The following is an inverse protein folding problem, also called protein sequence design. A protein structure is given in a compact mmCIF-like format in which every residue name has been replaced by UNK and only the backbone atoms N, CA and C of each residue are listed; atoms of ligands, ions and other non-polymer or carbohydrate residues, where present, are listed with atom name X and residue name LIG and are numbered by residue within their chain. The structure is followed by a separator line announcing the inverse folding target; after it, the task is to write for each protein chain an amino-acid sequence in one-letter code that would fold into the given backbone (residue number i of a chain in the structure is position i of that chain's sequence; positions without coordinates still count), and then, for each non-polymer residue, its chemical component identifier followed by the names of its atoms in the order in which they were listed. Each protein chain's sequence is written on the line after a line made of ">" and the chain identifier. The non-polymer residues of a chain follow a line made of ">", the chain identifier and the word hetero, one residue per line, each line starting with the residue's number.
data_IF_728983575888
#
_entry.id   IF_728983575888
#
_cell.length_a   1.000
_cell.length_b   1.000
_cell.length_c   1.000
_cell.angle_alpha   90.00
_cell.angle_beta   90.00
_cell.angle_gamma   90.00
#
_symmetry.space_group_name_H-M   'P 1'
#
loop_
_entity.id
_entity.type
_entity.pdbx_description
1 polymer ?
#
# COMPACT_ATOMS: atom_id res chain seq x y z
N UNK A 1 -6.90 10.76 -3.26
CA UNK A 1 -5.68 10.24 -3.97
C UNK A 1 -6.68 10.50 -5.85
N UNK A 2 -5.41 10.42 -6.34
CA UNK A 2 -5.54 10.60 -7.47
C UNK A 2 -5.35 9.00 -8.50
N UNK A 3 -6.58 8.45 -8.36
CA UNK A 3 -6.66 6.91 -8.88
C UNK A 3 -6.85 6.59 -10.47
N UNK A 4 -6.89 7.75 -10.97
CA UNK A 4 -7.10 7.93 -12.49
C UNK A 4 -6.15 7.22 -13.34
N UNK A 5 -4.40 7.71 -13.14
CA UNK A 5 -3.58 7.21 -13.78
C UNK A 5 -3.50 5.80 -13.59
N UNK A 6 -3.83 5.10 -12.32
CA UNK A 6 -3.34 3.83 -11.83
C UNK A 6 -4.64 2.55 -12.97
N UNK A 7 -5.72 3.36 -12.70
CA UNK A 7 -6.84 2.91 -13.34
C UNK A 7 -6.60 2.52 -14.57
N UNK A 8 -6.08 3.96 -15.59
CA UNK A 8 -6.23 3.65 -16.67
C UNK A 8 -5.09 2.57 -17.65
N UNK A 9 -4.21 2.73 -16.51
CA UNK A 9 -3.26 1.45 -17.03
C UNK A 9 -3.21 0.06 -16.30
N UNK A 10 -4.39 -0.09 -15.45
CA UNK A 10 -4.90 -1.09 -15.44
C UNK A 10 -6.11 -1.98 -16.41
N UNK A 11 -6.88 -0.85 -16.63
CA UNK A 11 -7.89 -1.02 -18.16
C UNK A 11 -7.26 -1.70 -19.28
N UNK A 12 -6.47 -0.60 -19.53
CA UNK A 12 -5.58 -0.71 -20.49
C UNK A 12 -4.49 -1.84 -20.96
N UNK A 13 -3.39 -2.27 -19.54
CA UNK A 13 -3.54 -3.96 -19.80
C UNK A 13 -4.59 -4.68 -19.44
N UNK A 14 -5.93 -5.12 -19.19
CA UNK A 14 -6.53 -6.00 -19.23
C UNK A 14 -7.00 -6.21 -20.48
N UNK A 15 -7.34 -4.90 -21.27
CA UNK A 15 -7.60 -4.80 -22.83
C UNK A 15 -6.68 -5.84 -23.58
N UNK A 16 -5.53 -5.29 -23.48
CA UNK A 16 -4.43 -5.58 -24.17
C UNK A 16 -4.25 -7.21 -24.25
N UNK A 17 -4.04 -7.68 -22.67
CA UNK A 17 -3.95 -8.86 -22.34
C UNK A 17 -5.43 -9.76 -22.99
N UNK A 18 -6.83 -9.08 -23.01
CA UNK A 18 -7.49 -10.00 -23.80
C UNK A 18 -7.66 -10.06 -25.40
N UNK A 19 -7.14 -8.63 -26.25
CA UNK A 19 -7.21 -8.94 -27.49
C UNK A 19 -6.02 -10.38 -27.62
N UNK A 20 -4.63 -10.40 -26.82
CA UNK A 20 -3.82 -11.35 -26.84
C UNK A 20 -4.23 -13.01 -26.70
N UNK A 21 -4.82 -12.83 -26.07
CA UNK A 21 -5.36 -14.12 -25.26
C UNK A 21 -6.47 -14.35 -26.35
N UNK A 22 -7.44 -13.75 -26.78
CA UNK A 22 -8.29 -14.07 -27.70
C UNK A 22 -7.33 -14.84 -29.02
N UNK A 23 -6.42 -13.41 -29.75
CA UNK A 23 -5.81 -14.46 -31.04
C UNK A 23 -4.80 -15.23 -30.55
N UNK A 24 -4.18 -15.50 -29.17
CA UNK A 24 -3.62 -16.91 -28.67
C UNK A 24 -4.75 -18.13 -28.81
N UNK A 25 -6.14 -17.61 -28.34
CA UNK A 25 -6.79 -19.08 -28.47
C UNK A 25 -7.58 -19.14 -29.79
N UNK A 26 -7.76 -18.18 -30.75
CA UNK A 26 -8.36 -18.37 -32.10
C UNK A 26 -7.42 -18.59 -32.84
N UNK A 27 -6.33 -17.93 -33.31
CA UNK A 27 -5.08 -18.05 -34.06
C UNK A 27 -4.03 -19.09 -33.42
N UNK A 28 -4.06 -20.06 -32.75
CA UNK A 28 -3.35 -20.65 -32.16
C UNK A 28 -1.97 -21.45 -33.14
N UNK A 29 -2.60 -22.06 -34.32
CA UNK A 29 -1.79 -22.23 -35.18
C UNK A 29 -1.19 -21.28 -36.02
N UNK A 30 -1.69 -20.18 -36.24
CA UNK A 30 -1.17 -18.93 -37.29
C UNK A 30 0.33 -18.61 -36.14
N UNK A 31 0.16 -18.15 -35.00
CA UNK A 31 0.80 -18.43 -33.71
C UNK A 31 2.28 -18.96 -33.34
N UNK A 32 1.70 -20.10 -33.61
CA UNK A 32 3.23 -21.07 -33.27
C UNK A 32 3.66 -21.45 -34.62
N UNK A 33 3.21 -21.18 -36.11
CA UNK A 33 4.02 -21.23 -37.11
C UNK A 33 4.74 -19.59 -36.84
N UNK A 34 4.19 -18.69 -36.61
CA UNK A 34 5.10 -17.08 -36.64
C UNK A 34 5.67 -17.48 -35.68
N UNK A 35 5.97 -18.01 -34.44
CA UNK A 35 7.20 -18.30 -33.88
C UNK A 35 8.38 -19.35 -33.98
N UNK A 36 7.53 -20.39 -34.48
CA UNK A 36 8.72 -21.37 -35.31
C UNK A 36 8.51 -22.56 -34.02
N UNK A 37 8.27 -22.57 -32.89
CA UNK A 37 8.45 -23.30 -32.22
C UNK A 37 7.37 -23.77 -30.73
N UNK A 38 7.01 -24.82 -30.50
CA UNK A 38 5.92 -25.57 -29.72
C UNK A 38 4.54 -25.64 -30.27
N UNK A 39 3.32 -26.51 -29.45
CA UNK A 39 2.09 -27.00 -30.38
C UNK A 39 1.22 -25.78 -30.36
N UNK A 40 0.38 -26.37 -31.11
CA UNK A 40 -0.74 -24.96 -31.25
C UNK A 40 -1.37 -25.26 -29.76
N UNK A 41 -1.69 -26.23 -29.14
CA UNK A 41 -1.94 -26.23 -28.22
C UNK A 41 -1.55 -25.64 -26.59
N UNK A 42 -0.36 -25.48 -26.57
CA UNK A 42 0.67 -24.76 -26.01
C UNK A 42 0.16 -23.16 -26.03
N UNK A 43 -0.04 -22.78 -26.78
CA UNK A 43 -0.30 -21.06 -27.55
C UNK A 43 -1.82 -21.25 -27.09
N UNK A 44 -2.66 -22.32 -27.51
CA UNK A 44 -4.54 -22.04 -27.02
C UNK A 44 -4.20 -21.60 -25.43
N UNK A 45 -3.74 -23.20 -24.73
CA UNK A 45 -3.11 -22.81 -23.04
C UNK A 45 -3.10 -21.42 -22.81
N UNK A 46 -2.16 -20.77 -23.28
CA UNK A 46 -1.44 -19.60 -23.07
C UNK A 46 -2.76 -18.47 -23.14
N UNK A 47 -3.33 -18.26 -24.25
CA UNK A 47 -4.14 -17.38 -24.30
C UNK A 47 -5.74 -17.34 -23.32
N UNK A 48 -5.91 -18.86 -23.35
CA UNK A 48 -6.97 -18.65 -22.08
C UNK A 48 -6.15 -18.39 -20.78
N UNK A 49 -5.16 -18.69 -20.12
CA UNK A 49 -4.37 -18.26 -19.28
C UNK A 49 -4.74 -16.88 -19.13
N UNK A 50 -3.96 -15.98 -20.65
CA UNK A 50 -3.90 -14.45 -20.15
C UNK A 50 -6.00 -14.21 -20.62
N UNK A 51 -6.53 -14.55 -20.82
CA UNK A 51 -7.64 -14.29 -20.17
C UNK A 51 -8.49 -14.34 -18.96
N UNK A 52 -8.02 -15.10 -18.70
CA UNK A 52 -8.09 -15.42 -16.95
C UNK A 52 -7.28 -14.29 -16.05
N UNK A 53 -6.35 -14.28 -16.45
CA UNK A 53 -5.43 -12.81 -16.29
C UNK A 53 -5.72 -11.42 -16.29
N UNK A 54 -6.46 -11.34 -17.82
CA UNK A 54 -7.39 -10.12 -18.05
C UNK A 54 -8.47 -9.80 -17.44
N UNK A 55 -9.37 -10.61 -16.57
CA UNK A 55 -10.34 -10.65 -16.06
C UNK A 55 -10.20 -10.13 -14.65
N UNK A 56 -9.18 -10.96 -14.05
CA UNK A 56 -7.91 -10.62 -12.75
C UNK A 56 -7.52 -8.81 -12.58
N UNK A 57 -7.38 -8.83 -13.87
CA UNK A 57 -6.47 -7.07 -13.98
C UNK A 57 -7.83 -5.92 -13.81
N UNK A 58 -8.78 -6.65 -15.01
CA UNK A 58 -9.91 -5.93 -14.86
C UNK A 58 -10.84 -5.56 -13.81
N UNK A 59 -11.13 -7.07 -13.08
CA UNK A 59 -11.61 -6.49 -11.45
C UNK A 59 -11.03 -5.80 -10.69
N UNK A 60 -9.38 -5.81 -10.48
CA UNK A 60 -8.87 -4.76 -9.89
C UNK A 60 -8.86 -3.85 -9.75
N UNK A 61 -8.82 -3.40 -11.69
CA UNK A 61 -9.33 -1.80 -11.94
C UNK A 61 -10.37 -0.92 -12.20
N UNK A 62 -11.57 -2.14 -11.86
CA UNK A 62 -12.90 -1.48 -11.75
C UNK A 62 -13.48 -1.18 -9.87
N UNK A 63 -12.05 -1.65 -9.13
CA UNK A 63 -12.89 -1.41 -7.44
C UNK A 63 -12.74 -0.54 -7.14
N UNK A 64 -13.32 0.53 -6.60
CA UNK A 64 -12.93 1.84 -5.51
C UNK A 64 -13.46 1.44 -3.88
N UNK A 65 -12.03 1.93 -3.89
CA UNK A 65 -11.16 2.24 -3.96
C UNK A 65 -10.38 0.95 -4.81
N UNK A 66 -9.37 1.61 -5.67
CA UNK A 66 -8.21 0.30 -6.29
C UNK A 66 -7.42 0.17 -5.11
N UNK A 67 -7.46 -1.14 -5.59
CA UNK A 67 -6.12 -1.94 -4.21
C UNK A 67 -5.14 -1.69 -5.13
N UNK A 68 -4.16 -1.23 -4.57
CA UNK A 68 -2.57 -0.89 -4.76
C UNK A 68 -1.68 -1.97 -4.55
N UNK A 69 -2.08 -2.79 -3.75
CA UNK A 69 -1.66 -4.06 -3.40
C UNK A 69 -1.72 -5.42 -4.33
N UNK A 70 -2.75 -5.35 -5.32
CA UNK A 70 -3.17 -6.15 -6.42
C UNK A 70 -2.31 -5.35 -7.52
N UNK A 71 -2.59 -4.54 -7.46
CA UNK A 71 -2.01 -3.43 -8.55
C UNK A 71 -0.14 -4.00 -8.63
N UNK A 72 0.38 -3.80 -7.68
CA UNK A 72 1.72 -4.48 -7.96
C UNK A 72 1.97 -5.70 -8.01
N UNK A 73 1.40 -6.51 -7.44
CA UNK A 73 1.46 -7.99 -7.41
C UNK A 73 1.18 -7.85 -9.11
N UNK A 74 0.23 -7.93 -9.78
CA UNK A 74 0.13 -7.45 -10.97
C UNK A 74 1.44 -7.08 -12.24
N UNK A 75 1.61 -5.95 -11.53
CA UNK A 75 3.03 -5.70 -12.25
C UNK A 75 4.33 -6.20 -11.96
N UNK A 76 4.34 -7.03 -11.08
CA UNK A 76 5.57 -8.30 -10.87
C UNK A 76 5.17 -9.31 -11.89
N UNK A 77 4.07 -9.67 -12.44
CA UNK A 77 3.72 -10.95 -12.85
C UNK A 77 3.93 -10.53 -14.44
N UNK A 78 3.28 -9.07 -14.99
CA UNK A 78 4.19 -8.19 -15.81
C UNK A 78 5.67 -8.05 -16.09
N UNK A 79 6.56 -7.91 -15.65
CA UNK A 79 7.80 -7.88 -15.21
C UNK A 79 8.57 -9.29 -15.36
N UNK A 80 7.98 -10.14 -14.99
CA UNK A 80 8.26 -11.48 -14.94
C UNK A 80 7.83 -12.01 -16.24
N UNK A 81 6.70 -11.87 -16.83
CA UNK A 81 6.41 -12.08 -18.14
C UNK A 81 7.38 -11.42 -19.22
N UNK A 82 7.81 -10.75 -18.94
CA UNK A 82 9.04 -9.65 -19.52
C UNK A 82 10.07 -10.68 -19.45
N UNK A 83 10.57 -10.63 -18.48
CA UNK A 83 12.19 -11.87 -18.08
C UNK A 83 12.00 -13.27 -18.65
N UNK A 84 10.65 -13.66 -18.71
CA UNK A 84 10.68 -15.01 -19.33
C UNK A 84 10.74 -15.16 -21.04
N UNK A 85 10.18 -14.06 -21.29
CA UNK A 85 9.91 -13.70 -22.87
C UNK A 85 11.33 -13.71 -23.34
N UNK A 86 12.59 -12.49 -22.52
CA UNK A 86 13.68 -12.63 -23.09
C UNK A 86 14.56 -14.13 -22.45
N UNK A 87 14.31 -14.41 -21.70
CA UNK A 87 15.06 -15.90 -21.23
C UNK A 87 14.40 -16.93 -22.52
N UNK A 88 13.13 -16.95 -22.80
CA UNK A 88 12.76 -17.88 -24.10
C UNK A 88 13.61 -17.27 -25.49
N UNK A 89 13.48 -16.40 -25.92
CA UNK A 89 14.39 -15.65 -26.92
C UNK A 89 16.01 -16.05 -27.10
N UNK A 90 16.34 -15.76 -25.35
CA UNK A 90 17.89 -16.15 -25.80
C UNK A 90 18.74 -17.60 -25.59
N UNK A 91 17.30 -18.34 -25.09
CA UNK A 91 17.37 -19.94 -24.88
C UNK A 91 17.13 -20.59 -25.91
N UNK A 92 16.56 -20.20 -26.98
CA UNK A 92 15.71 -20.29 -28.59
C UNK A 92 16.02 -19.89 -29.27
N UNK A 93 16.88 -18.81 -29.59
CA UNK A 93 17.33 -17.87 -30.58
C UNK A 93 17.79 -18.64 -31.97
N UNK A 94 17.95 -20.02 -31.38
CA UNK A 94 18.62 -20.86 -32.95
C UNK A 94 17.03 -21.17 -33.70
N UNK A 95 16.15 -21.52 -32.58
CA UNK A 95 14.92 -22.54 -33.25
C UNK A 95 13.70 -21.72 -33.28
N UNK A 96 13.60 -20.49 -33.27
CA UNK A 96 12.31 -19.25 -33.26
C UNK A 96 12.95 -18.20 -35.03
N UNK A 97 11.63 -18.71 -35.30
CA UNK A 97 11.56 -17.33 -36.52
C UNK A 97 12.26 -15.93 -36.62
N UNK A 98 12.87 -15.30 -37.25
CA UNK A 98 13.30 -13.69 -36.49
C UNK A 98 11.41 -13.05 -36.49
N UNK A 99 10.42 -13.15 -37.42
CA UNK A 99 9.30 -12.82 -37.03
C UNK A 99 8.95 -13.14 -35.75
N UNK A 100 8.14 -14.04 -35.54
CA UNK A 100 8.37 -14.43 -33.95
C UNK A 100 9.08 -14.06 -33.06
N UNK A 101 10.42 -13.64 -33.09
CA UNK A 101 11.38 -12.70 -31.84
C UNK A 101 11.09 -11.72 -32.22
N UNK A 102 10.53 -11.14 -33.13
CA UNK A 102 10.15 -9.60 -32.97
C UNK A 102 8.77 -9.35 -32.84
N UNK A 103 7.86 -10.07 -33.19
CA UNK A 103 6.43 -10.35 -32.15
C UNK A 103 6.51 -10.38 -30.65
N UNK A 104 7.11 -11.40 -30.12
CA UNK A 104 7.61 -11.78 -28.80
C UNK A 104 8.30 -10.06 -28.38
N UNK A 105 9.15 -9.42 -28.66
CA UNK A 105 9.88 -8.31 -28.84
C UNK A 105 8.69 -7.35 -28.36
N UNK A 106 7.81 -7.06 -29.46
CA UNK A 106 6.99 -6.25 -29.52
C UNK A 106 5.73 -6.33 -28.25
N UNK A 107 5.56 -7.65 -28.23
CA UNK A 107 4.78 -7.73 -26.94
C UNK A 107 5.34 -7.36 -25.82
N UNK A 108 6.32 -8.20 -25.36
CA UNK A 108 7.15 -7.94 -24.25
C UNK A 108 7.42 -6.34 -24.05
N UNK A 109 7.49 -5.45 -24.77
CA UNK A 109 7.71 -4.07 -24.77
C UNK A 109 6.34 -3.36 -24.57
N UNK A 110 5.12 -3.95 -24.95
CA UNK A 110 3.51 -3.23 -24.43
C UNK A 110 3.36 -3.79 -22.64
N UNK A 111 3.65 -5.17 -22.23
CA UNK A 111 3.65 -5.79 -20.72
C UNK A 111 4.71 -4.67 -20.28
N UNK A 112 6.00 -5.11 -20.71
CA UNK A 112 7.18 -3.74 -19.76
C UNK A 112 6.12 -2.28 -19.45
N UNK A 113 5.53 -1.47 -20.77
CA UNK A 113 4.94 -0.51 -20.52
C UNK A 113 4.23 -0.21 -19.29
N UNK A 114 2.71 -1.46 -19.48
CA UNK A 114 1.47 -1.36 -18.34
C UNK A 114 2.45 -1.44 -17.58
N UNK A 115 3.27 -2.07 -16.79
CA UNK A 115 4.09 -2.50 -15.68
C UNK A 115 4.72 -1.01 -15.09
N UNK A 116 5.63 -0.48 -16.08
CA UNK A 116 5.99 1.15 -15.60
C UNK A 116 4.86 1.92 -15.31
N UNK A 117 3.48 2.00 -16.12
CA UNK A 117 2.29 2.90 -15.75
C UNK A 117 1.49 2.71 -14.64
N UNK A 118 1.23 1.31 -14.29
CA UNK A 118 0.85 0.89 -13.07
C UNK A 118 1.86 1.25 -12.27
N UNK A 119 3.40 0.96 -11.97
CA UNK A 119 4.07 1.76 -11.10
C UNK A 119 3.77 2.94 -10.37
N UNK A 120 3.65 3.61 -12.13
CA UNK A 120 3.76 5.03 -11.69
C UNK A 120 2.06 5.49 -11.58
N UNK A 121 1.32 5.17 -11.90
CA UNK A 121 -0.13 5.20 -11.05
C UNK A 121 0.16 5.11 -9.28
N UNK A 122 0.92 4.08 -8.98
CA UNK A 122 0.59 3.96 -7.89
C UNK A 122 1.41 4.82 -6.84
N UNK A 123 2.81 5.58 -7.21
CA UNK A 123 3.29 6.48 -7.08
C UNK A 123 2.00 7.76 -6.88
N UNK A 124 1.54 8.30 -8.20
CA UNK A 124 1.04 9.54 -7.95
C UNK A 124 -0.53 9.00 -7.17
N UNK A 125 -0.67 7.89 -6.41
CA UNK A 125 -2.21 7.88 -5.81
C UNK A 125 -1.51 8.22 -4.13
N UNK A 126 -0.37 8.13 -3.82
CA UNK A 126 0.46 8.77 -2.64
C UNK A 126 1.25 10.09 -3.02
N UNK A 127 1.08 10.59 -4.11
CA UNK A 127 1.91 11.55 -4.03
C UNK A 127 1.52 12.89 -3.26
N UNK A 128 2.23 13.64 -2.44
CA UNK A 128 2.18 14.99 -1.95
C UNK A 128 2.16 16.15 -2.67
N UNK A 129 0.96 17.15 -3.54
CA UNK A 129 1.50 18.31 -3.57
C UNK A 129 2.47 18.86 -3.03
N UNK A 130 3.25 19.11 -4.15
CA UNK A 130 4.79 20.19 -4.07
C UNK A 130 5.57 19.59 -3.10
N UNK A 131 5.99 18.44 -2.82
CA UNK A 131 6.38 17.92 -2.23
C UNK A 131 6.88 16.86 -2.86
N UNK A 132 8.06 16.93 -3.74
CA UNK A 132 8.94 15.66 -4.76
C UNK A 132 9.24 14.53 -3.93
N UNK A 133 8.58 13.30 -4.46
CA UNK A 133 9.62 11.94 -3.94
C UNK A 133 8.80 12.03 -2.54
N UNK A 134 7.91 12.93 -1.80
CA UNK A 134 6.99 12.63 -0.38
C UNK A 134 5.64 11.92 -1.05
N UNK A 135 5.72 11.40 -0.08
CA UNK A 135 4.26 10.32 -0.36
C UNK A 135 3.30 10.64 1.45
N UNK A 136 2.16 10.25 1.34
CA UNK A 136 1.13 10.37 1.91
C UNK A 136 -0.04 9.61 1.81
N UNK A 137 -0.14 8.63 3.32
CA UNK A 137 -0.88 7.90 3.66
C UNK A 137 -1.67 8.55 4.45
N UNK A 138 -3.60 8.19 4.83
CA UNK A 138 -4.17 8.42 5.70
C UNK A 138 -5.15 7.46 6.06
N UNK A 139 -5.41 7.33 7.20
CA UNK A 139 -6.46 6.24 7.63
C UNK A 139 -7.35 7.11 8.30
N UNK A 140 -8.50 7.07 8.04
CA UNK A 140 -9.63 6.94 9.24
C UNK A 140 -10.27 6.33 9.34
N UNK A 141 -10.72 6.35 11.56
CA UNK A 141 -11.51 5.60 11.95
C UNK A 141 -12.29 6.24 12.75
N UNK A 142 -13.66 5.82 12.25
CA UNK A 142 -14.75 6.06 13.09
C UNK A 142 -15.45 5.47 13.95
N UNK A 143 -15.10 6.21 15.09
CA UNK A 143 -15.33 5.36 16.55
C UNK A 143 -17.27 5.97 16.97
N UNK A 144 -18.12 5.22 17.80
CA UNK A 144 -19.22 5.61 18.40
C UNK A 144 -18.81 7.09 19.57
N UNK A 145 -17.63 6.54 19.91
CA UNK A 145 -17.03 7.55 21.24
C UNK A 145 -16.88 9.04 20.57
N UNK A 146 -17.09 10.15 21.80
CA UNK A 146 -16.97 11.49 21.70
C UNK A 146 -15.62 11.86 21.46
N UNK A 147 -15.23 12.63 20.49
CA UNK A 147 -13.50 13.08 20.48
C UNK A 147 -13.25 13.56 21.98
N UNK A 148 -13.92 14.26 22.80
CA UNK A 148 -13.37 15.07 23.94
C UNK A 148 -12.90 13.60 24.95
N UNK A 149 -13.44 12.26 25.04
CA UNK A 149 -13.36 10.75 25.54
C UNK A 149 -11.95 10.07 24.93
N UNK A 150 -11.96 10.23 23.60
CA UNK A 150 -10.84 9.76 22.81
C UNK A 150 -9.71 10.34 22.81
N UNK A 151 -9.39 11.83 22.54
CA UNK A 151 -8.57 12.66 22.59
C UNK A 151 -7.13 12.90 24.15
N UNK A 152 -7.75 12.52 25.15
CA UNK A 152 -7.11 12.53 26.04
C UNK A 152 -6.22 10.83 26.45
N UNK A 153 -6.50 10.02 25.61
CA UNK A 153 -6.34 8.23 25.50
C UNK A 153 -5.27 8.48 24.83
N UNK A 154 -5.38 9.01 23.20
CA UNK A 154 -4.84 9.44 22.13
C UNK A 154 -3.62 10.06 22.46
N UNK A 155 -3.84 11.44 23.23
CA UNK A 155 -2.74 12.32 23.79
C UNK A 155 -1.79 12.08 24.95
N UNK A 156 -2.26 11.08 25.47
CA UNK A 156 -1.18 9.86 26.25
C UNK A 156 0.05 9.30 25.46
N UNK A 157 1.14 9.97 25.25
CA UNK A 157 1.83 9.13 24.24
C UNK A 157 2.85 8.16 24.72
N UNK A 158 2.72 7.84 25.64
CA UNK A 158 3.36 6.32 26.50
C UNK A 158 2.75 5.11 26.84
N UNK A 159 1.41 5.60 27.05
CA UNK A 159 0.28 4.91 27.16
C UNK A 159 -0.09 3.82 25.35
N UNK A 160 0.15 4.32 24.58
CA UNK A 160 0.03 3.78 23.16
C UNK A 160 0.51 2.14 23.23
N UNK A 161 1.24 1.82 24.01
CA UNK A 161 1.67 0.46 24.12
C UNK A 161 0.35 -0.21 24.69
N UNK A 162 -0.46 0.31 25.22
CA UNK A 162 -1.42 -0.50 26.10
C UNK A 162 -2.65 -0.70 24.75
N UNK A 163 -2.56 -0.20 24.08
CA UNK A 163 -3.23 0.10 22.72
C UNK A 163 -3.04 -0.58 21.07
N UNK A 164 -1.62 -0.84 21.20
CA UNK A 164 -0.68 -1.07 20.23
C UNK A 164 -0.24 -2.52 20.33
N UNK A 165 -0.87 -3.74 20.14
CA UNK A 165 -0.04 -5.49 20.08
C UNK A 165 1.40 -6.01 19.60
N UNK A 166 1.87 -4.56 18.92
CA UNK A 166 2.94 -4.32 17.82
C UNK A 166 4.35 -3.82 18.85
N UNK A 167 3.76 -3.27 19.91
CA UNK A 167 4.53 -2.67 20.99
C UNK A 167 4.45 -3.04 22.09
N UNK A 168 6.32 -3.12 22.89
CA UNK A 168 6.47 -3.71 23.91
C UNK A 168 6.86 -2.77 24.59
N UNK A 169 7.52 -2.30 24.84
CA UNK A 169 8.20 -0.87 25.45
C UNK A 169 7.71 0.45 24.92
N UNK A 170 6.97 1.33 25.30
CA UNK A 170 6.72 2.66 25.12
C UNK A 170 7.07 3.89 26.11
N UNK A 171 8.36 4.56 25.67
CA UNK A 171 9.20 5.55 27.31
C UNK A 171 9.08 6.71 26.63
N UNK A 172 8.59 7.86 27.37
CA UNK A 172 9.62 8.94 27.41
C UNK A 172 11.04 9.39 27.88
N UNK A 173 11.51 9.77 26.69
CA UNK A 173 12.97 10.16 26.93
C UNK A 173 13.59 10.87 27.99
N UNK A 174 14.31 11.00 28.49
CA UNK A 174 14.57 11.87 30.04
C UNK A 174 13.95 12.44 30.65
N UNK A 175 12.72 11.22 31.26
CA UNK A 175 11.46 11.59 32.22
C UNK A 175 10.60 12.66 31.46
N UNK A 176 10.59 13.03 30.36
CA UNK A 176 9.89 14.22 29.61
C UNK A 176 7.83 13.61 30.36
N UNK A 177 7.62 14.85 30.20
CA UNK A 177 5.71 14.98 30.23
C UNK A 177 5.67 15.15 28.83
N UNK A 178 4.05 14.24 28.76
CA UNK A 178 3.60 13.92 27.20
C UNK A 178 3.38 15.35 26.62
N UNK A 179 4.37 16.65 25.71
CA UNK A 179 3.72 17.41 25.04
C UNK A 179 5.06 17.79 23.42
N UNK A 180 5.09 19.17 23.48
CA UNK A 180 6.11 19.73 22.31
C UNK A 180 7.34 19.35 23.07
N UNK A 181 8.32 18.51 22.14
CA UNK A 181 9.96 18.40 21.98
C UNK A 181 10.12 17.46 22.76
N UNK A 182 8.78 16.64 23.27
CA UNK A 182 8.79 15.12 23.81
C UNK A 182 9.14 14.37 23.23
N UNK A 183 10.17 13.21 23.17
CA UNK A 183 10.81 11.94 22.12
C UNK A 183 10.17 11.28 23.46
N UNK A 184 9.17 10.72 22.14
CA UNK A 184 8.72 9.05 22.36
C UNK A 184 9.45 7.99 21.99
N UNK A 185 9.92 7.13 22.91
CA UNK A 185 11.01 5.86 22.51
C UNK A 185 9.88 4.38 22.24
N UNK A 186 9.94 4.10 21.03
CA UNK A 186 8.75 2.89 20.95
C UNK A 186 9.67 1.61 20.80
N UNK A 187 9.50 0.45 21.10
CA UNK A 187 10.10 -0.63 20.83
C UNK A 187 8.94 -2.02 20.18
N UNK A 188 9.29 -2.49 19.64
CA UNK A 188 8.36 -3.40 18.98
C UNK A 188 8.52 -5.13 19.31
N UNK A 189 7.85 -5.63 19.00
CA UNK A 189 7.85 -7.25 19.75
C UNK A 189 8.69 -7.83 19.19
N UNK A 190 9.94 -7.80 17.80
CA UNK A 190 10.99 -8.00 17.88
C UNK A 190 12.07 -7.39 17.82
N UNK A 191 12.00 -6.34 18.99
CA UNK A 191 12.90 -5.78 19.49
C UNK A 191 13.42 -4.39 19.00
N UNK A 192 13.27 -4.35 17.68
CA UNK A 192 13.50 -2.99 16.82
C UNK A 192 13.05 -1.19 17.27
N UNK A 193 13.88 -0.82 18.10
CA UNK A 193 13.81 0.40 19.03
C UNK A 193 13.64 1.45 17.69
N UNK A 194 13.18 2.49 17.51
CA UNK A 194 12.79 3.83 17.12
C UNK A 194 12.67 4.86 17.66
N UNK A 195 13.30 6.38 17.81
CA UNK A 195 12.66 7.63 17.95
C UNK A 195 11.26 8.46 17.64
N UNK A 196 10.41 9.25 18.41
CA UNK A 196 9.29 9.72 17.51
C UNK A 196 9.76 11.14 18.59
N UNK A 197 9.94 12.56 17.57
CA UNK A 197 10.16 14.05 18.51
C UNK A 197 8.85 14.40 18.16
N UNK A 198 7.94 14.82 18.98
CA UNK A 198 6.75 15.35 19.15
C UNK A 198 7.16 16.64 18.72
N UNK A 199 6.05 17.12 17.35
CA UNK A 199 6.69 18.39 16.72
C UNK A 199 5.52 19.35 17.11
N UNK A 200 4.15 18.64 17.41
CA UNK A 200 3.19 19.66 17.52
C UNK A 200 2.11 18.59 18.27
N UNK A 201 1.43 19.71 19.28
CA UNK A 201 0.60 18.88 20.35
C UNK A 201 -0.53 19.85 21.17
N UNK A 202 -1.49 19.87 20.21
CA UNK A 202 -2.17 21.03 20.18
C UNK A 202 -3.96 20.20 20.74
N UNK A 203 -4.35 20.00 22.13
CA UNK A 203 -5.20 19.52 22.73
C UNK A 203 -6.89 20.68 22.50
N UNK A 204 -6.77 21.76 21.95
CA UNK A 204 -7.72 22.12 21.58
C UNK A 204 -7.91 21.82 20.08
N UNK A 205 -7.06 21.88 19.26
CA UNK A 205 -7.56 21.04 17.93
C UNK A 205 -7.60 19.80 18.21
N UNK A 206 -7.11 18.82 19.47
CA UNK A 206 -7.38 17.55 19.62
C UNK A 206 -6.27 16.75 18.15
N UNK A 207 -4.88 17.09 17.74
CA UNK A 207 -4.22 16.80 16.91
C UNK A 207 -2.44 16.43 17.79
N UNK A 208 -1.92 16.18 17.09
CA UNK A 208 -0.77 15.83 17.84
C UNK A 208 0.51 15.19 16.14
N UNK A 209 1.87 15.57 15.81
CA UNK A 209 2.77 15.31 15.16
C UNK A 209 3.84 14.81 15.97
N UNK A 210 3.74 13.68 15.30
CA UNK A 210 6.12 13.64 14.98
C UNK A 210 6.51 13.33 13.83
N UNK A 211 7.85 13.35 13.90
CA UNK A 211 9.07 13.82 13.30
C UNK A 211 9.61 11.95 13.68
N UNK A 212 9.68 11.05 12.93
CA UNK A 212 10.01 9.58 13.58
C UNK A 212 11.78 10.10 13.15
N UNK A 213 12.66 9.93 14.26
CA UNK A 213 13.84 9.83 13.83
C UNK A 213 14.80 8.92 13.35
N UNK A 214 14.72 9.02 11.60
CA UNK A 214 14.93 7.98 10.74
C UNK A 214 16.44 7.93 10.30
N UNK A 215 17.33 9.09 11.19
CA UNK A 215 18.67 9.04 10.99
C UNK A 215 19.32 8.67 12.15
N UNK A 216 18.04 7.94 13.23
CA UNK A 216 19.40 6.91 14.57
C UNK A 216 19.68 5.82 13.89
N UNK A 217 20.96 5.24 14.38
CA UNK A 217 21.15 4.00 14.19
C UNK A 217 20.30 3.08 14.67
N UNK A 218 19.84 1.99 13.63
CA UNK A 218 18.79 0.73 13.77
C UNK A 218 17.32 1.61 13.60
N UNK A 219 17.11 2.38 12.91
CA UNK A 219 15.61 2.91 12.54
C UNK A 219 15.44 1.41 11.66
N UNK A 220 14.00 1.10 11.92
CA UNK A 220 13.84 -0.32 11.35
C UNK A 220 13.01 -0.13 10.09
N UNK A 221 12.47 0.98 9.64
CA UNK A 221 11.67 1.43 8.69
C UNK A 221 12.68 1.70 6.91
N UNK A 222 12.00 1.83 6.08
CA UNK A 222 12.75 1.68 4.67
C UNK A 222 12.38 3.51 4.34
N UNK A 223 12.53 4.40 5.06
CA UNK A 223 11.81 5.87 5.27
C UNK A 223 13.04 6.61 5.26
N UNK A 224 13.46 7.56 4.55
CA UNK A 224 14.76 8.97 4.79
C UNK A 224 14.22 10.04 5.53
N UNK A 225 12.73 9.97 5.59
CA UNK A 225 12.22 10.61 6.35
C UNK A 225 10.94 10.16 6.51
N UNK A 226 10.10 10.29 8.02
CA UNK A 226 8.93 9.98 7.87
C UNK A 226 8.30 10.91 9.34
N UNK A 227 7.43 11.18 8.81
CA UNK A 227 6.21 12.16 9.42
C UNK A 227 4.85 11.92 9.98
N UNK A 228 4.79 11.51 10.58
CA UNK A 228 3.01 10.73 11.36
C UNK A 228 2.68 11.79 12.87
N UNK A 229 0.84 11.60 13.18
CA UNK A 229 -0.24 12.60 13.65
C UNK A 229 -1.25 12.13 13.38
N UNK A 230 -1.73 12.25 14.48
CA UNK A 230 -3.15 11.77 14.74
C UNK A 230 -4.15 13.13 14.83
N UNK A 231 -5.34 12.80 14.35
CA UNK A 231 -5.96 14.13 14.48
C UNK A 231 -7.86 13.58 14.86
N UNK A 232 -8.50 14.09 16.30
CA UNK A 232 -9.78 13.74 16.28
C UNK A 232 -10.79 14.42 16.19
N UNK A 233 -11.97 14.48 15.30
CA UNK A 233 -12.67 15.78 14.95
C UNK A 233 -14.00 14.90 14.83
N UNK A 234 -14.92 15.59 15.49
CA UNK A 234 -16.37 14.44 16.13
C UNK A 234 -17.31 14.81 14.37
N UNK A 235 -17.90 14.07 14.47
CA UNK A 235 -18.62 13.82 13.19
C UNK A 235 -19.95 13.30 13.10
N UNK A 236 -20.65 13.80 14.42
CA UNK A 236 -22.01 14.02 14.52
C UNK A 236 -22.65 12.64 15.82
N UNK A 237 -22.12 11.33 15.36
CA UNK A 237 -22.04 10.17 15.76
C UNK A 237 -21.46 9.94 16.72
N UNK A 238 -20.01 10.56 17.38
CA UNK A 238 -19.20 10.29 17.59
C UNK A 238 -17.77 11.17 17.37
N UNK A 239 -16.65 10.48 17.01
CA UNK A 239 -15.52 10.66 16.17
C UNK A 239 -15.38 10.55 15.43
N UNK A 240 -13.76 10.89 14.51
CA UNK A 240 -12.90 10.03 13.41
C UNK A 240 -11.85 10.64 13.97
N UNK A 241 -10.77 9.35 14.33
CA UNK A 241 -9.60 9.42 14.26
C UNK A 241 -8.57 9.18 13.16
N UNK A 242 -8.40 10.36 12.32
CA UNK A 242 -7.32 10.39 11.40
C UNK A 242 -5.81 9.91 11.64
N UNK A 243 -5.41 9.15 11.31
CA UNK A 243 -4.14 8.63 11.31
C UNK A 243 -2.97 8.96 10.02
N UNK A 244 -2.30 9.49 9.87
CA UNK A 244 -1.64 10.11 9.09
C UNK A 244 0.07 9.77 8.74
N UNK A 245 0.44 9.08 7.69
CA UNK A 245 1.84 9.59 7.53
C UNK A 245 2.45 10.14 5.96
N UNK A 246 3.53 11.27 6.21
CA UNK A 246 4.20 11.71 5.20
C UNK A 246 5.55 11.13 4.95
N UNK A 247 5.70 10.53 4.23
CA UNK A 247 7.19 9.27 3.93
C UNK A 247 7.96 9.60 2.62
N UNK A 248 9.31 9.65 3.04
CA UNK A 248 10.50 9.54 1.43
C UNK A 248 10.82 8.25 1.71
N UNK A 249 10.62 7.60 1.05
CA UNK A 249 11.24 6.30 0.85
C UNK A 249 12.80 6.55 0.68
N UNK A 250 13.61 5.17 0.90
CA UNK A 250 14.58 5.22 0.97
C UNK A 250 15.12 4.53 -0.33
N UNK A 251 14.37 3.34 -1.10
CA UNK A 251 15.01 2.32 -2.35
C UNK A 251 14.14 3.22 -3.39
N UNK A 252 14.73 4.22 -4.26
CA UNK A 252 13.98 5.04 -5.51
C UNK A 252 12.92 4.36 -6.41
N UNK A 253 13.08 3.52 -7.10
CA UNK A 253 12.58 2.24 -8.04
C UNK A 253 11.56 1.75 -6.91
N UNK A 254 11.67 1.25 -5.85
CA UNK A 254 10.79 0.50 -5.06
C UNK A 254 9.86 0.85 -4.43
N UNK A 255 9.74 2.30 -4.71
CA UNK A 255 8.67 3.16 -4.15
C UNK A 255 7.48 2.33 -3.99
N UNK A 256 7.04 2.07 -5.37
CA UNK A 256 5.21 2.25 -5.06
C UNK A 256 5.00 0.53 -4.83
N UNK A 257 5.99 -0.14 -4.60
CA UNK A 257 5.95 -1.43 -3.64
C UNK A 257 5.73 -0.99 -2.39
N UNK A 258 7.01 -0.47 -1.88
CA UNK A 258 6.94 -0.08 -0.42
C UNK A 258 5.33 0.35 0.61
N UNK A 259 4.94 1.02 -0.47
CA UNK A 259 3.51 1.89 -0.72
C UNK A 259 2.82 1.13 -0.06
N UNK A 260 2.65 0.46 -1.03
CA UNK A 260 1.44 -0.47 -1.62
C UNK A 260 1.38 -1.66 -0.56
N UNK A 261 2.62 -1.96 0.03
CA UNK A 261 2.71 -2.75 0.90
C UNK A 261 1.87 -2.29 2.31
N UNK A 262 2.71 -0.92 2.67
CA UNK A 262 2.10 -0.52 3.65
C UNK A 262 1.13 0.18 3.75
N UNK A 263 0.13 0.46 2.66
CA UNK A 263 -1.56 0.75 2.60
C UNK A 263 -2.00 -0.98 2.97
N UNK A 264 -2.14 -1.75 2.93
CA UNK A 264 -2.83 -3.09 2.52
C UNK A 264 -3.42 -3.49 3.47
N UNK A 265 -2.18 -3.08 5.26
CA UNK A 265 -2.72 -3.70 6.53
C UNK A 265 -2.86 -2.34 7.23
N UNK A 266 -2.67 -1.20 6.98
CA UNK A 266 -2.75 0.18 7.64
C UNK A 266 -4.26 0.35 8.05
N UNK A 267 -5.06 0.04 7.50
CA UNK A 267 -6.53 0.79 7.78
C UNK A 267 -7.19 -0.51 8.64
N UNK A 268 -6.53 -1.99 8.73
CA UNK A 268 -7.47 -2.62 9.59
C UNK A 268 -6.10 -2.62 11.25
N UNK A 269 -4.85 -2.46 11.07
CA UNK A 269 -4.27 -2.48 11.67
C UNK A 269 -4.50 -1.16 12.75
N UNK A 270 -4.67 -0.05 12.60
CA UNK A 270 -4.92 1.48 13.04
C UNK A 270 -6.46 1.34 13.67
N UNK A 271 -7.17 0.24 12.80
CA UNK A 271 -8.49 0.28 13.20
C UNK A 271 -8.76 -0.66 14.63
N UNK A 272 -7.90 -1.65 14.71
CA UNK A 272 -7.45 -2.84 15.64
C UNK A 272 -7.17 -1.87 17.15
N UNK A 273 -6.24 -0.95 16.68
CA UNK A 273 -5.45 -0.16 17.92
C UNK A 273 -7.07 1.33 18.20
N UNK A 274 -7.37 1.54 17.79
CA UNK A 274 -8.25 2.69 17.82
C UNK A 274 -9.85 2.18 18.87
N UNK A 275 -9.52 0.57 18.37
CA UNK A 275 -10.75 -0.25 18.95
C UNK A 275 -10.84 0.15 19.91
N UNK A 276 -9.48 -0.98 20.66
CA UNK A 276 -8.79 -1.07 22.13
C UNK A 276 -8.75 0.64 22.84
N UNK A 277 -8.71 1.34 22.39
CA UNK A 277 -8.58 2.69 22.90
C UNK A 277 -9.99 3.18 23.28
N UNK A 278 -10.86 3.23 22.17
CA UNK A 278 -12.68 3.00 22.06
C UNK A 278 -13.17 2.34 23.65
N UNK A 279 -12.68 1.45 23.39
CA UNK A 279 -12.84 -0.16 25.02
C UNK A 279 -12.83 0.74 26.13
N UNK A 280 -11.44 1.51 26.33
CA UNK A 280 -10.58 2.10 26.96
C UNK A 280 -11.66 3.20 27.61
N UNK A 281 -11.60 4.37 26.78
CA UNK A 281 -12.93 5.26 26.74
C UNK A 281 -14.24 4.86 27.42
N UNK A 282 -14.39 3.56 27.20
CA UNK A 282 -15.44 3.29 27.86
C UNK A 282 -15.01 2.86 29.17
N UNK A 283 -14.06 2.47 29.77
CA UNK A 283 -13.27 2.03 31.46
C UNK A 283 -13.34 0.33 30.83
N UNK A 284 -13.55 -0.09 29.74
CA UNK A 284 -13.72 -1.52 29.69
C UNK A 284 -11.78 -1.85 29.63
N UNK A 285 -11.34 -3.09 29.75
CA UNK A 285 -10.43 -3.55 29.38
C UNK A 285 -10.01 -3.91 27.69
N UNK A 286 -8.80 -3.29 27.61
CA UNK A 286 -8.68 -3.63 25.97
C UNK A 286 -8.80 -4.95 25.65
N UNK A 287 -9.46 -5.34 24.54
CA UNK A 287 -10.03 -6.60 24.54
C UNK A 287 -8.51 -7.46 23.72
N UNK A 288 -8.59 -8.65 23.43
CA UNK A 288 -6.99 -9.45 23.02
C UNK A 288 -7.48 -9.65 21.65
N UNK A 289 -8.68 -9.81 21.43
CA UNK A 289 -9.13 -9.87 19.81
C UNK A 289 -9.59 -8.49 19.73
N UNK A 290 -9.99 -7.97 18.54
CA UNK A 290 -10.64 -6.53 17.62
C UNK A 290 -11.68 -7.41 16.72
N UNK A 291 -12.50 -7.02 17.03
CA UNK A 291 -14.17 -7.29 15.79
C UNK A 291 -13.93 -5.33 15.59
N UNK A 292 -13.89 -5.03 14.78
CA UNK A 292 -14.33 -3.77 14.61
C UNK A 292 -15.82 -3.59 14.67
N UNK A 293 -16.37 -4.32 13.78
CA UNK A 293 -17.84 -4.56 13.37
C UNK A 293 -18.97 -4.32 14.60
N UNK A 294 -18.16 -5.12 15.78
CA UNK A 294 -18.97 -5.36 16.82
C UNK A 294 -18.86 -3.82 17.90
N UNK A 295 -17.49 -3.20 17.37
CA UNK A 295 -17.77 -1.78 18.36
C UNK A 295 -17.97 -0.82 17.58
N UNK A 296 -18.61 -1.19 16.35
CA UNK A 296 -19.31 -0.05 15.47
C UNK A 296 -17.88 0.77 14.89
N UNK A 297 -17.04 0.62 14.95
CA UNK A 297 -15.89 0.78 14.23
C UNK A 297 -15.35 0.64 12.84
N UNK A 298 -15.60 1.82 11.85
CA UNK A 298 -14.83 1.60 10.77
C UNK A 298 -13.62 2.36 10.26
N UNK A 299 -13.19 1.54 9.43
CA UNK A 299 -11.41 2.06 9.48
C UNK A 299 -11.42 1.97 7.52
N UNK A 300 -10.94 3.21 6.85
CA UNK A 300 -10.38 3.22 5.87
C UNK A 300 -9.36 3.85 5.38
N UNK A 301 -8.89 3.69 4.42
CA UNK A 301 -7.69 4.26 3.36
C UNK A 301 -9.05 5.72 3.23
N UNK A 302 -8.20 6.73 3.49
CA UNK A 302 -8.81 7.93 3.00
C UNK A 302 -7.90 8.81 2.06
N UNK A 303 -8.18 9.89 1.14
CA UNK A 303 -7.26 10.98 0.95
C UNK A 303 -7.18 11.46 2.14
N UNK A 304 -5.89 12.11 2.07
CA UNK A 304 -5.18 13.25 3.19
C UNK A 304 -6.05 14.67 2.92
N UNK A 305 -6.43 15.13 3.60
CA UNK A 305 -6.84 16.58 3.74
C UNK A 305 -5.63 17.40 3.98
#
# INVERSE_FOLDING_TARGET
>A
MNEKPLRAALLSNAAFSTLSGMALAIFNQSAATLVGIGSPLLYRLVGVGLLGFAGLVAWTGTRQPVNTFHAVVISLADILWVLGTILLIGLAAGSLQPAGIAALVVVAGFVLLFAVLQMHGINAMYAVPDKPHTQRLCVAVDTPEPAGTMWPIIADLASIQAYSPNLTHVILRDGAQPGVDAVRQCTDVKGNTWGEYCKRYDEQARNVEFEFLAGEPGFPYPFKTMVGGWEVTPNGSGSTVTIWFEVTPKYGPAHPMIMAVMAKDLASGFGDVVARMAAAARGETAPAEVSLAQHGIRSRLVPCT
#
